data_IF_794705996201
#
_entry.id   IF_794705996201
#
_cell.length_a   1.000
_cell.length_b   1.000
_cell.length_c   1.000
_cell.angle_alpha   90.00
_cell.angle_beta   90.00
_cell.angle_gamma   90.00
#
_symmetry.space_group_name_H-M   'P 1'
#
loop_
_entity.id
_entity.type
_entity.pdbx_description
1 polymer ?
#
# COMPACT_ATOMS: atom_id res chain seq x y z
N UNK A 1 4.15 2.12 22.33
CA UNK A 1 4.50 1.37 21.32
C UNK A 1 4.92 2.35 20.12
N UNK A 2 5.94 2.17 19.39
CA UNK A 2 6.17 3.30 18.28
C UNK A 2 6.63 2.08 17.34
N UNK A 3 6.46 2.58 15.57
CA UNK A 3 6.71 1.48 14.73
C UNK A 3 7.07 2.63 13.96
N UNK A 4 8.37 2.83 13.57
CA UNK A 4 9.22 3.70 12.49
C UNK A 4 9.02 2.61 11.06
N UNK A 5 8.49 2.72 9.90
CA UNK A 5 8.42 2.29 8.68
C UNK A 5 9.71 2.93 7.36
N UNK A 6 10.44 2.11 7.10
CA UNK A 6 11.18 2.78 6.23
C UNK A 6 11.87 1.44 5.23
N UNK A 7 12.01 1.37 4.13
CA UNK A 7 12.68 0.42 3.35
C UNK A 7 14.37 0.51 3.45
N UNK A 8 14.87 1.47 3.23
CA UNK A 8 16.21 1.64 3.72
C UNK A 8 16.41 1.85 5.32
N UNK A 9 15.83 2.04 6.18
CA UNK A 9 16.08 2.37 7.59
C UNK A 9 16.67 3.80 7.46
N UNK A 10 16.93 4.55 6.32
CA UNK A 10 18.11 5.92 6.37
C UNK A 10 17.10 7.21 6.19
N UNK A 11 15.64 7.29 5.89
CA UNK A 11 15.11 8.30 6.04
C UNK A 11 15.21 9.06 7.79
N UNK A 12 15.57 10.21 7.15
CA UNK A 12 15.99 10.76 8.52
C UNK A 12 14.90 11.58 9.28
N UNK A 13 13.94 11.98 8.73
CA UNK A 13 12.57 12.54 9.55
C UNK A 13 12.03 11.39 10.15
N UNK A 14 12.43 10.14 9.67
CA UNK A 14 11.67 8.77 10.51
C UNK A 14 12.21 8.45 11.54
N UNK A 15 13.86 8.72 11.17
CA UNK A 15 14.53 8.26 12.38
C UNK A 15 14.26 8.89 13.90
N UNK A 16 14.59 10.20 12.95
CA UNK A 16 14.78 11.34 14.32
C UNK A 16 13.32 11.77 14.88
N UNK A 17 12.36 11.23 14.20
CA UNK A 17 10.68 10.74 15.32
C UNK A 17 10.80 9.41 15.90
N UNK A 18 11.49 8.79 15.30
CA UNK A 18 11.37 7.63 16.45
C UNK A 18 12.47 7.58 18.00
N UNK A 19 13.46 8.26 17.13
CA UNK A 19 14.21 8.94 18.17
C UNK A 19 13.60 9.61 19.44
N UNK A 20 13.09 10.58 19.49
CA UNK A 20 12.12 11.39 19.85
C UNK A 20 10.96 10.45 21.06
N UNK A 21 10.39 9.80 20.06
CA UNK A 21 9.82 8.83 20.81
C UNK A 21 10.14 7.57 21.82
N UNK A 22 10.92 7.56 21.23
CA UNK A 22 11.98 6.39 22.30
C UNK A 22 12.70 7.37 23.52
N UNK A 23 13.24 8.58 23.54
CA UNK A 23 13.20 9.32 24.40
C UNK A 23 12.29 9.93 25.60
N UNK A 24 11.07 9.98 24.65
CA UNK A 24 9.94 10.05 25.38
C UNK A 24 9.53 8.99 25.71
N UNK A 25 9.84 7.57 26.08
CA UNK A 25 9.93 6.53 27.21
C UNK A 25 8.96 5.36 26.34
N UNK A 26 8.97 5.83 24.74
CA UNK A 26 8.17 4.71 24.03
C UNK A 26 9.10 3.03 23.29
N UNK A 27 8.29 2.19 23.90
CA UNK A 27 9.04 1.14 22.88
C UNK A 27 8.70 1.24 21.88
N UNK A 28 10.43 1.06 20.77
CA UNK A 28 10.53 1.37 19.76
C UNK A 28 10.66 0.21 18.79
N UNK A 29 9.90 -0.11 17.57
CA UNK A 29 10.18 -0.78 16.70
C UNK A 29 10.71 -0.21 15.39
N UNK A 30 11.81 -1.09 14.41
CA UNK A 30 12.13 -0.52 13.32
C UNK A 30 11.48 -1.78 12.35
N UNK A 31 10.78 -1.35 11.30
CA UNK A 31 10.48 -2.10 10.12
C UNK A 31 10.88 -1.80 8.70
N UNK A 32 12.69 -2.47 8.72
CA UNK A 32 13.39 -2.08 7.82
C UNK A 32 13.77 -3.55 6.42
N UNK A 33 14.24 -3.30 5.39
CA UNK A 33 14.95 -4.45 4.93
C UNK A 33 16.35 -4.29 5.32
N UNK A 34 16.98 -3.55 5.90
CA UNK A 34 18.46 -3.47 6.05
C UNK A 34 18.60 -3.52 7.75
N UNK A 35 19.22 -4.53 7.97
CA UNK A 35 19.56 -4.70 9.77
C UNK A 35 20.82 -3.83 10.81
N UNK A 36 21.42 -3.70 9.23
CA UNK A 36 22.75 -2.35 9.09
C UNK A 36 22.42 -0.99 9.68
N UNK A 37 20.83 -0.49 8.98
CA UNK A 37 20.63 0.42 9.20
C UNK A 37 20.49 1.32 10.61
N UNK A 38 20.58 2.88 10.30
CA UNK A 38 20.35 3.79 11.77
C UNK A 38 19.56 3.78 12.29
N UNK A 39 18.12 2.89 11.83
CA UNK A 39 16.80 3.17 12.15
C UNK A 39 16.61 1.99 12.52
N UNK A 40 17.71 0.45 12.10
CA UNK A 40 17.33 -0.80 13.01
C UNK A 40 18.10 -0.62 14.31
N UNK A 41 19.31 -0.36 14.17
CA UNK A 41 20.66 0.06 15.30
C UNK A 41 19.90 1.20 16.51
N UNK A 42 19.15 2.52 16.13
CA UNK A 42 18.42 2.78 17.49
C UNK A 42 17.24 2.25 17.90
N UNK A 43 16.60 1.82 17.21
CA UNK A 43 14.89 0.88 17.82
C UNK A 43 15.51 -0.14 18.70
N UNK A 44 14.55 -0.55 19.72
CA UNK A 44 14.79 -1.50 20.45
C UNK A 44 14.40 -2.68 19.92
N UNK A 45 13.58 -2.82 18.74
CA UNK A 45 13.44 -3.92 18.07
C UNK A 45 13.98 -3.69 16.64
N UNK A 46 14.16 -4.85 16.03
CA UNK A 46 13.67 -4.34 14.63
C UNK A 46 13.55 -5.97 13.93
N UNK A 47 12.59 -5.35 12.79
CA UNK A 47 11.62 -6.47 12.09
C UNK A 47 12.32 -6.53 10.80
N UNK A 48 12.94 -7.70 10.31
CA UNK A 48 13.65 -7.51 9.38
C UNK A 48 12.46 -8.25 7.64
N UNK A 49 12.52 -7.01 6.83
CA UNK A 49 11.56 -7.66 5.79
C UNK A 49 12.52 -8.65 5.08
N UNK A 50 13.06 -8.80 4.90
CA UNK A 50 13.90 -9.99 3.73
C UNK A 50 13.11 -9.62 2.40
N UNK A 51 12.80 -8.72 1.70
CA UNK A 51 12.31 -8.35 0.59
C UNK A 51 13.25 -8.62 -0.33
N UNK A 52 14.48 -8.75 -0.19
CA UNK A 52 15.79 -8.73 -0.69
C UNK A 52 15.84 -7.37 -1.69
N UNK A 53 17.22 -6.82 -1.98
CA UNK A 53 17.46 -5.85 -2.50
C UNK A 53 16.31 -5.11 -3.59
N UNK A 54 15.78 -4.34 -3.00
CA UNK A 54 15.39 -3.02 -4.28
C UNK A 54 16.20 -2.66 -4.93
N UNK A 55 16.03 -2.08 -6.50
CA UNK A 55 16.62 -1.95 -7.40
C UNK A 55 16.17 -0.91 -8.15
N UNK A 56 14.52 -0.78 -7.74
CA UNK A 56 14.42 0.25 -9.11
C UNK A 56 13.78 1.20 -7.92
N UNK A 57 13.46 2.61 -8.43
CA UNK A 57 13.05 4.01 -7.94
C UNK A 57 12.13 3.82 -7.44
N UNK A 58 11.27 3.18 -8.07
CA UNK A 58 9.70 2.91 -7.94
C UNK A 58 9.67 1.46 -6.87
N UNK A 59 9.60 1.27 -5.34
CA UNK A 59 9.57 0.20 -4.69
C UNK A 59 8.36 -0.40 -4.39
N UNK A 60 8.34 -1.48 -4.91
CA UNK A 60 7.15 -2.24 -5.19
C UNK A 60 6.60 -3.79 -3.77
N UNK A 61 7.97 -4.62 -4.02
CA UNK A 61 8.20 -5.69 -3.07
C UNK A 61 8.42 -5.80 -1.77
N UNK A 62 8.88 -4.28 -1.73
CA UNK A 62 9.29 -3.72 -0.05
C UNK A 62 7.91 -3.42 0.64
N UNK A 63 6.71 -2.53 -0.24
CA UNK A 63 5.76 -2.32 0.09
C UNK A 63 4.68 -3.61 0.65
N UNK A 64 4.35 -4.16 -0.19
CA UNK A 64 4.02 -5.33 0.13
C UNK A 64 4.43 -6.35 1.06
N UNK A 65 6.37 -6.32 1.00
CA UNK A 65 6.52 -7.23 2.02
C UNK A 65 6.46 -5.98 3.87
N UNK A 66 5.99 -4.79 3.68
CA UNK A 66 5.75 -4.38 4.67
C UNK A 66 4.32 -4.26 5.42
N UNK A 67 3.38 -4.29 4.30
CA UNK A 67 2.16 -4.49 4.32
C UNK A 67 1.82 -5.86 5.37
N UNK A 68 3.05 -6.86 4.35
CA UNK A 68 2.83 -8.27 5.39
C UNK A 68 3.41 -8.59 6.45
N UNK A 69 4.91 -8.08 6.98
CA UNK A 69 5.26 -7.80 8.08
C UNK A 69 4.15 -6.92 9.07
N UNK A 70 3.65 -6.24 9.30
CA UNK A 70 2.66 -5.29 9.83
C UNK A 70 1.18 -6.41 10.12
N UNK A 71 0.52 -6.83 9.18
CA UNK A 71 -0.75 -7.93 9.32
C UNK A 71 0.08 -9.08 10.54
N UNK A 72 1.16 -9.69 10.18
CA UNK A 72 1.67 -10.54 10.66
C UNK A 72 2.01 -10.06 12.31
N UNK A 73 2.62 -8.78 12.49
CA UNK A 73 2.35 -8.59 14.06
C UNK A 73 1.44 -8.03 14.47
N UNK A 74 0.67 -7.84 13.86
CA UNK A 74 -1.06 -7.80 14.62
C UNK A 74 -1.30 -8.70 14.33
N UNK A 75 -1.21 -10.22 13.57
CA UNK A 75 -2.03 -11.09 13.95
C UNK A 75 -1.43 -11.93 15.25
N UNK A 76 -0.08 -12.14 15.37
CA UNK A 76 0.19 -12.62 16.59
C UNK A 76 -0.20 -11.72 17.91
N UNK A 77 0.13 -10.21 18.03
CA UNK A 77 -0.14 -9.71 18.98
C UNK A 77 -1.49 -10.11 19.59
N UNK A 78 -2.72 -10.25 18.40
CA UNK A 78 -4.27 -10.47 18.78
C UNK A 78 -4.33 -12.08 19.06
N UNK A 79 -3.50 -12.40 18.75
CA UNK A 79 -3.91 -14.33 19.06
C UNK A 79 -4.88 -14.51 17.92
N UNK A 80 -4.81 -13.64 16.68
CA UNK A 80 -6.00 -13.90 15.31
C UNK A 80 -5.94 -15.59 14.63
N UNK A 81 -5.86 -16.46 14.84
CA UNK A 81 -5.61 -17.78 14.41
C UNK A 81 -5.93 -17.57 12.63
N UNK A 82 -7.01 -17.13 12.64
CA UNK A 82 -8.03 -17.38 11.52
C UNK A 82 -7.04 -16.15 10.52
N UNK A 83 -6.74 -15.01 10.80
CA UNK A 83 -6.06 -14.29 9.81
C UNK A 83 -4.54 -14.30 9.94
N UNK A 84 -3.61 -15.16 10.81
CA UNK A 84 -2.56 -16.06 10.88
C UNK A 84 -2.67 -16.96 9.25
N UNK A 85 -4.05 -17.91 9.29
CA UNK A 85 -4.09 -18.78 8.16
C UNK A 85 -4.35 -18.27 7.10
N UNK A 86 -5.25 -16.88 7.06
CA UNK A 86 -5.37 -16.19 5.61
C UNK A 86 -4.08 -15.61 5.30
N UNK A 87 -2.92 -14.86 6.10
CA UNK A 87 -1.72 -14.73 5.76
C UNK A 87 -0.95 -15.68 4.80
N UNK A 88 -0.91 -16.44 5.57
CA UNK A 88 0.19 -18.05 4.88
C UNK A 88 -0.54 -18.01 3.47
N UNK A 89 -1.47 -17.83 3.05
CA UNK A 89 -2.40 -17.92 1.81
C UNK A 89 -2.02 -16.93 1.11
N UNK A 90 -1.39 -15.57 1.20
CA UNK A 90 -1.27 -14.68 0.54
C UNK A 90 -0.53 -15.00 -0.51
N UNK A 91 1.01 -15.38 -0.40
CA UNK A 91 2.19 -16.03 -1.61
C UNK A 91 1.27 -16.44 -2.53
N UNK A 92 0.40 -17.21 -2.18
CA UNK A 92 0.05 -18.28 -3.31
C UNK A 92 -1.34 -17.50 -4.75
N UNK A 93 -1.96 -17.02 -3.15
CA UNK A 93 -2.80 -15.83 -3.95
C UNK A 93 -2.18 -14.78 -4.97
N UNK A 94 -1.29 -14.29 -4.51
CA UNK A 94 -0.23 -13.01 -5.57
C UNK A 94 0.38 -14.13 -6.63
N UNK A 95 0.66 -15.34 -6.83
CA UNK A 95 1.33 -16.29 -8.07
C UNK A 95 0.07 -16.32 -9.12
N UNK A 96 -1.19 -17.01 -8.01
CA UNK A 96 -2.47 -16.53 -9.05
C UNK A 96 -2.53 -15.59 -9.98
N UNK A 97 -2.61 -13.96 -9.33
CA UNK A 97 -2.65 -12.98 -9.78
C UNK A 97 -1.99 -12.64 -11.07
N UNK A 98 -0.42 -13.16 -10.52
CA UNK A 98 0.67 -12.37 -11.72
C UNK A 98 0.48 -13.40 -12.97
N UNK A 99 -0.24 -14.82 -13.25
CA UNK A 99 -0.90 -15.32 -14.07
C UNK A 99 -1.62 -14.60 -14.98
N UNK A 100 -2.29 -13.76 -14.36
CA UNK A 100 -3.37 -12.80 -15.34
C UNK A 100 -2.61 -12.00 -16.17
N UNK A 101 -1.80 -11.70 -16.45
CA UNK A 101 -0.73 -10.14 -17.26
C UNK A 101 -1.07 -9.92 -18.25
N UNK A 102 -1.71 -10.89 -19.55
CA UNK A 102 -2.37 -10.13 -20.42
C UNK A 102 -4.27 -9.78 -20.30
N UNK A 103 -4.68 -10.15 -19.26
CA UNK A 103 -5.97 -9.73 -18.78
C UNK A 103 -5.46 -7.92 -18.22
N UNK A 104 -4.14 -8.05 -17.63
CA UNK A 104 -4.24 -6.82 -16.72
C UNK A 104 -3.41 -5.82 -17.94
N UNK A 105 -2.50 -6.56 -18.87
CA UNK A 105 -2.05 -5.83 -20.20
C UNK A 105 -3.01 -5.19 -20.68
N UNK A 106 -4.17 -5.47 -21.00
CA UNK A 106 -5.21 -5.20 -22.23
C UNK A 106 -6.51 -3.64 -21.34
N UNK A 107 -6.50 -4.28 -19.95
CA UNK A 107 -7.13 -2.99 -19.11
C UNK A 107 -5.85 -1.89 -18.85
N UNK A 108 -4.55 -2.20 -18.74
CA UNK A 108 -3.69 -1.17 -18.77
C UNK A 108 -3.63 -0.49 -20.37
N UNK A 109 -4.16 -0.65 -21.42
CA UNK A 109 -4.33 0.23 -22.65
C UNK A 109 -4.59 1.34 -22.73
N UNK A 110 -5.73 0.91 -21.53
CA UNK A 110 -7.08 2.38 -21.23
C UNK A 110 -6.31 3.67 -21.06
N UNK A 111 -4.91 3.50 -20.41
CA UNK A 111 -4.28 4.50 -19.81
C UNK A 111 -3.18 5.17 -20.55
N UNK A 112 -2.78 4.34 -21.50
CA UNK A 112 -1.44 4.94 -22.53
C UNK A 112 -1.54 5.93 -23.22
N UNK A 113 -2.50 7.26 -23.36
CA UNK A 113 -2.53 8.19 -23.45
C UNK A 113 -3.65 9.17 -22.81
N UNK A 114 -3.83 8.77 -21.80
CA UNK A 114 -4.47 9.50 -20.73
C UNK A 114 -3.53 10.31 -19.63
N UNK A 115 -3.71 11.90 -19.98
CA UNK A 115 -3.19 12.96 -19.17
C UNK A 115 -3.80 12.71 -17.61
N UNK A 116 -4.98 11.78 -17.25
CA UNK A 116 -4.96 12.04 -15.90
C UNK A 116 -5.80 10.66 -15.64
N UNK A 117 -5.56 10.29 -14.48
CA UNK A 117 -6.82 8.98 -14.09
C UNK A 117 -7.01 9.02 -12.31
N UNK A 118 -8.02 8.62 -12.37
CA UNK A 118 -8.53 8.35 -11.06
C UNK A 118 -8.70 7.06 -10.29
N UNK A 119 -7.90 7.33 -8.79
CA UNK A 119 -7.98 5.99 -8.59
C UNK A 119 -8.74 5.56 -7.21
N UNK A 120 -9.79 5.18 -7.08
CA UNK A 120 -10.37 5.05 -6.18
C UNK A 120 -10.64 3.48 -5.00
N UNK A 121 -10.63 3.73 -3.87
CA UNK A 121 -10.60 3.03 -2.85
C UNK A 121 -11.46 3.21 -1.31
N UNK A 122 -11.91 2.13 -0.54
CA UNK A 122 -12.75 2.42 0.85
C UNK A 122 -11.95 1.48 1.83
N UNK A 123 -12.12 1.98 2.93
CA UNK A 123 -11.35 0.71 4.11
C UNK A 123 -9.85 0.83 3.93
N UNK A 124 -9.17 -0.33 3.76
CA UNK A 124 -8.31 -0.87 3.53
C UNK A 124 -7.49 -0.58 2.59
N UNK A 125 -8.52 -0.92 1.33
CA UNK A 125 -8.41 -0.81 -0.04
C UNK A 125 -7.97 0.91 -0.68
N UNK A 126 -8.49 1.73 0.21
CA UNK A 126 -8.07 2.88 0.31
C UNK A 126 -6.46 3.25 0.23
N UNK A 127 -5.33 2.53 1.33
CA UNK A 127 -3.90 2.52 0.88
C UNK A 127 -3.48 1.91 -0.09
N UNK A 128 -4.19 0.92 -1.15
CA UNK A 128 -3.52 -0.07 -2.10
C UNK A 128 -4.09 1.23 -3.18
N UNK A 129 -5.38 2.30 -3.30
CA UNK A 129 -5.68 2.80 -3.82
C UNK A 129 -4.24 3.89 -4.26
N UNK A 130 -4.00 4.59 -2.85
CA UNK A 130 -2.91 5.29 -2.68
C UNK A 130 -1.91 4.94 -3.22
N UNK A 131 -0.99 3.89 -3.26
CA UNK A 131 0.02 3.10 -3.83
C UNK A 131 -0.17 2.66 -5.08
N UNK A 132 -1.00 2.45 -5.70
CA UNK A 132 -1.12 2.43 -6.96
C UNK A 132 -1.03 3.99 -8.13
N UNK A 133 -1.49 4.71 -7.08
CA UNK A 133 -1.80 5.88 -7.89
C UNK A 133 -0.32 6.51 -7.67
N UNK A 134 0.43 6.08 -6.82
CA UNK A 134 2.37 6.75 -6.74
C UNK A 134 2.63 6.12 -7.26
N UNK A 135 2.49 4.52 -7.87
CA UNK A 135 3.07 4.01 -8.78
C UNK A 135 2.98 4.31 -10.41
N UNK A 136 1.89 4.90 -10.68
CA UNK A 136 1.70 5.29 -11.81
C UNK A 136 2.11 6.36 -12.13
N UNK A 137 1.84 7.32 -11.51
CA UNK A 137 3.32 8.47 -11.19
C UNK A 137 4.64 8.62 -11.57
N UNK A 138 4.99 7.71 -10.83
CA UNK A 138 6.40 7.39 -11.04
C UNK A 138 7.44 6.24 -12.17
N UNK A 139 6.52 5.54 -12.46
CA UNK A 139 6.33 4.63 -13.72
C UNK A 139 6.08 5.27 -15.02
N UNK A 140 4.63 5.55 -15.00
CA UNK A 140 4.21 5.90 -15.96
C UNK A 140 4.02 7.20 -16.48
N UNK A 141 4.37 8.37 -15.57
CA UNK A 141 3.86 9.81 -15.04
C UNK A 141 2.78 10.31 -15.96
N UNK A 142 1.49 8.78 -15.49
CA UNK A 142 0.23 9.47 -15.67
C UNK A 142 -0.31 10.47 -14.42
N UNK A 143 -0.71 11.61 -14.56
CA UNK A 143 -1.25 11.99 -12.78
C UNK A 143 -2.29 11.58 -12.58
N UNK A 144 -2.32 11.00 -11.44
CA UNK A 144 -2.95 10.85 -10.86
C UNK A 144 -3.71 11.30 -9.59
N UNK A 145 -5.04 10.99 -9.50
CA UNK A 145 -5.39 11.76 -8.05
C UNK A 145 -6.08 10.41 -7.37
N UNK A 146 -6.31 10.36 -6.24
CA UNK A 146 -6.90 9.25 -5.25
C UNK A 146 -7.98 9.55 -4.33
N UNK A 147 -8.87 9.18 -4.54
CA UNK A 147 -10.06 9.48 -3.80
C UNK A 147 -10.62 8.21 -2.84
N UNK A 148 -11.06 8.21 -1.46
CA UNK A 148 -12.21 7.26 -0.89
C UNK A 148 -13.52 7.53 -1.81
N UNK A 149 -14.08 6.26 -2.28
CA UNK A 149 -14.92 5.85 -2.74
C UNK A 149 -16.24 6.69 -2.34
N UNK A 150 -16.44 6.96 -1.17
CA UNK A 150 -17.69 7.52 -0.52
C UNK A 150 -17.27 9.20 -0.51
N UNK A 151 -16.02 9.98 -0.50
CA UNK A 151 -15.89 11.10 -0.57
C UNK A 151 -15.59 11.63 -1.93
N UNK A 152 -15.55 10.38 -3.17
CA UNK A 152 -15.31 11.03 -4.57
C UNK A 152 -17.06 11.20 -4.99
N UNK A 153 -18.15 10.96 -4.29
CA UNK A 153 -19.10 11.16 -4.64
C UNK A 153 -20.04 12.53 -4.45
N UNK A 154 -19.27 12.96 -3.70
CA UNK A 154 -19.40 14.12 -2.61
C UNK A 154 -19.15 15.97 -3.44
N UNK A 155 -18.15 15.57 -4.42
CA UNK A 155 -17.90 16.88 -5.41
C UNK A 155 -16.56 15.94 -6.26
N UNK A 156 -15.41 15.85 -6.45
CA UNK A 156 -14.94 14.97 -7.03
C UNK A 156 -15.12 14.58 -8.19
N UNK A 157 -16.36 14.11 -7.91
CA UNK A 157 -16.78 13.04 -9.41
C UNK A 157 -17.46 14.14 -10.57
N UNK A 158 -17.67 15.05 -10.42
CA UNK A 158 -18.37 16.42 -11.14
C UNK A 158 -17.23 16.77 -11.73
N UNK A 159 -15.72 16.26 -11.53
CA UNK A 159 -14.34 17.00 -12.88
C UNK A 159 -14.31 15.50 -13.40
N UNK A 160 -14.84 14.65 -13.51
CA UNK A 160 -14.73 13.38 -14.11
C UNK A 160 -15.24 13.25 -15.53
N UNK A 161 -14.08 13.73 -16.74
CA UNK A 161 -14.46 13.79 -18.16
C UNK A 161 -14.58 12.36 -19.01
N UNK A 162 -15.42 12.21 -19.85
CA UNK A 162 -15.79 10.91 -20.67
C UNK A 162 -14.66 10.95 -21.01
N UNK A 163 -13.88 9.15 -21.00
CA UNK A 163 -13.35 8.79 -21.53
C UNK A 163 -12.04 8.87 -20.49
N UNK A 164 -12.00 9.33 -19.54
CA UNK A 164 -11.33 9.60 -18.39
C UNK A 164 -11.14 7.75 -17.68
N UNK A 165 -9.41 7.52 -17.41
CA UNK A 165 -9.72 6.25 -16.96
C UNK A 165 -9.93 6.55 -15.37
N UNK A 166 -10.98 5.09 -14.92
CA UNK A 166 -10.90 5.03 -13.32
C UNK A 166 -10.47 3.78 -13.03
N UNK A 167 -9.73 3.62 -12.17
CA UNK A 167 -9.11 2.45 -11.49
C UNK A 167 -9.99 2.38 -9.91
N UNK A 168 -10.73 1.19 -9.80
CA UNK A 168 -11.42 0.70 -8.57
C UNK A 168 -11.10 -0.40 -7.74
N UNK A 169 -10.58 0.28 -6.84
CA UNK A 169 -10.62 -0.83 -5.69
C UNK A 169 -11.57 -1.59 -4.62
N UNK A 170 -12.35 -2.37 -5.00
CA UNK A 170 -13.08 -2.78 -3.95
C UNK A 170 -13.27 -4.64 -3.94
N UNK A 171 -12.93 -4.60 -2.30
CA UNK A 171 -13.01 -5.73 -1.53
C UNK A 171 -14.31 -6.34 -1.73
N UNK A 172 -14.55 -7.95 -1.02
CA UNK A 172 -15.67 -8.04 -0.53
C UNK A 172 -16.01 -7.67 1.14
N UNK A 173 -15.93 -7.00 1.28
CA UNK A 173 -16.11 -6.35 2.81
C UNK A 173 -17.37 -5.13 2.62
N UNK A 174 -17.53 -4.69 4.31
CA UNK A 174 -18.29 -3.46 3.88
C UNK A 174 -18.37 -2.69 3.29
N UNK A 175 -17.61 -2.06 2.59
CA UNK A 175 -17.52 -1.06 1.91
C UNK A 175 -18.35 -1.35 0.62
N UNK A 176 -18.22 -2.75 0.05
CA UNK A 176 -18.40 -3.12 -1.61
C UNK A 176 -19.59 -2.48 -2.23
N UNK A 177 -21.08 -2.37 -0.83
CA UNK A 177 -21.80 -1.64 -1.74
C UNK A 177 -21.67 -0.17 -2.00
N UNK A 178 -21.05 0.29 -1.36
CA UNK A 178 -20.81 1.88 -1.58
C UNK A 178 -19.73 2.20 -2.73
N UNK A 179 -19.10 0.87 -2.89
CA UNK A 179 -17.88 0.84 -4.12
C UNK A 179 -18.99 0.55 -5.34
N UNK A 180 -20.03 -0.37 -5.40
CA UNK A 180 -21.45 -1.09 -6.33
C UNK A 180 -22.09 0.89 -6.92
N UNK A 181 -22.30 1.64 -5.80
CA UNK A 181 -23.02 2.96 -6.38
C UNK A 181 -22.25 3.86 -6.69
N UNK A 182 -20.40 4.13 -6.58
CA UNK A 182 -20.23 4.63 -7.64
C UNK A 182 -19.89 4.36 -9.01
N UNK A 183 -19.90 2.68 -9.51
CA UNK A 183 -19.62 2.14 -10.89
C UNK A 183 -21.52 2.79 -11.46
N UNK A 184 -22.07 2.74 -10.34
CA UNK A 184 -23.65 2.94 -11.36
C UNK A 184 -23.78 4.43 -11.68
N UNK A 185 -22.93 5.01 -11.29
CA UNK A 185 -22.84 6.35 -11.52
C UNK A 185 -22.16 7.12 -12.92
#
# INVERSE_FOLDING_TARGET
>A
VAIGVSQSGRSEDVRLTLEGLKEGGALTVALTNHGDSPMAQLADHHLELRAGEEKAVAATKTFTAQMMALALLVAHWSGDEDLLAGLRAVPAAIRGMLGQSEQIARAALRFTHAPEAWVLGRGLSLAVAQEVSLKLKETSYVATQTYSSAEFQHGPIAALEPGTPVLLFATSDATLDTNRQVLAR
#
